data_IF_660701356421
#
_entry.id   IF_660701356421
#
_cell.length_a   1.000
_cell.length_b   1.000
_cell.length_c   1.000
_cell.angle_alpha   90.00
_cell.angle_beta   90.00
_cell.angle_gamma   90.00
#
_symmetry.space_group_name_H-M   'P 1'
#
loop_
_entity.id
_entity.type
_entity.pdbx_description
1 polymer ?
#
# COMPACT_ATOMS: atom_id res chain seq x y z
N UNK A 1 18.05 -5.03 -11.81
CA UNK A 1 17.02 -4.54 -10.92
C UNK A 1 16.77 -3.25 -11.49
N UNK A 2 15.17 -3.28 -11.48
CA UNK A 2 14.64 -2.10 -12.04
C UNK A 2 13.72 -1.20 -10.79
N UNK A 3 14.11 0.59 -11.29
CA UNK A 3 13.52 0.84 -10.21
C UNK A 3 12.75 2.15 -10.60
N UNK A 4 11.67 2.27 -9.78
CA UNK A 4 10.65 3.40 -9.60
C UNK A 4 10.80 4.06 -8.83
N UNK A 5 11.44 5.39 -8.91
CA UNK A 5 11.24 6.49 -8.12
C UNK A 5 10.26 7.22 -8.09
N UNK A 6 9.93 7.86 -6.94
CA UNK A 6 8.71 8.74 -6.73
C UNK A 6 8.20 9.76 -7.66
N UNK A 7 9.42 10.50 -8.32
CA UNK A 7 9.51 11.26 -9.37
C UNK A 7 9.35 11.00 -10.63
N UNK A 8 9.19 9.46 -11.06
CA UNK A 8 9.34 8.71 -12.54
C UNK A 8 11.18 8.77 -12.93
N UNK A 9 11.41 9.71 -12.53
CA UNK A 9 12.91 9.85 -12.51
C UNK A 9 13.54 9.83 -14.36
N UNK A 10 12.37 10.10 -15.36
CA UNK A 10 12.15 10.15 -16.54
C UNK A 10 13.88 10.94 -17.05
N UNK A 11 14.40 10.64 -18.09
CA UNK A 11 15.39 11.77 -18.54
C UNK A 11 14.73 12.75 -19.47
N UNK A 12 14.68 14.27 -18.91
CA UNK A 12 14.21 15.22 -19.12
C UNK A 12 14.49 15.74 -20.70
N UNK A 13 15.06 14.86 -21.34
CA UNK A 13 15.94 15.88 -22.44
C UNK A 13 15.66 14.64 -23.60
N UNK A 14 15.06 13.52 -23.22
CA UNK A 14 14.86 11.94 -23.79
C UNK A 14 13.02 11.92 -23.98
N UNK A 15 12.81 11.67 -25.22
CA UNK A 15 11.51 11.40 -25.84
C UNK A 15 11.19 10.26 -24.88
N UNK A 16 9.86 9.76 -24.94
CA UNK A 16 8.82 8.85 -24.67
C UNK A 16 10.24 7.04 -24.85
N UNK A 17 10.34 7.11 -26.74
CA UNK A 17 10.96 6.12 -26.80
C UNK A 17 12.28 5.87 -26.74
N UNK A 18 12.96 7.26 -26.18
CA UNK A 18 14.56 7.14 -25.93
C UNK A 18 14.17 6.91 -24.63
N UNK A 19 13.39 7.36 -23.83
CA UNK A 19 13.71 6.86 -21.76
C UNK A 19 13.27 5.42 -22.13
N UNK A 20 12.70 4.67 -22.59
CA UNK A 20 12.14 3.43 -22.74
C UNK A 20 13.42 2.79 -23.63
N UNK A 21 14.13 2.75 -24.35
CA UNK A 21 15.23 2.45 -25.11
C UNK A 21 16.73 2.70 -23.99
N UNK A 22 16.63 3.57 -23.20
CA UNK A 22 17.72 4.15 -21.80
C UNK A 22 18.06 2.23 -21.70
N UNK A 23 18.94 2.28 -21.71
CA UNK A 23 19.58 0.88 -20.65
C UNK A 23 19.67 -0.10 -21.40
N UNK A 24 18.70 -0.29 -22.50
CA UNK A 24 18.83 -1.60 -23.61
C UNK A 24 19.80 -1.71 -24.65
N UNK A 25 20.41 -2.75 -24.27
CA UNK A 25 21.28 -3.37 -24.91
C UNK A 25 21.20 -4.40 -26.36
N UNK A 26 21.94 -4.90 -27.49
CA UNK A 26 21.69 -5.01 -28.41
C UNK A 26 21.83 -4.20 -29.80
N UNK A 27 21.64 -5.10 -30.92
CA UNK A 27 21.14 -4.22 -32.11
C UNK A 27 20.38 -3.64 -32.36
N UNK A 28 20.29 -2.31 -33.35
CA UNK A 28 19.04 -1.29 -33.41
C UNK A 28 17.64 -1.74 -33.32
N UNK A 29 17.91 -3.20 -34.50
CA UNK A 29 16.60 -3.40 -34.70
C UNK A 29 15.96 -4.01 -33.55
N UNK A 30 16.54 -5.12 -32.79
CA UNK A 30 15.70 -5.70 -31.76
C UNK A 30 15.49 -4.22 -30.72
N UNK A 31 16.33 -3.35 -30.28
CA UNK A 31 16.09 -2.13 -29.44
C UNK A 31 15.11 -1.45 -29.73
N UNK A 32 14.30 -1.58 -31.22
CA UNK A 32 12.99 -0.71 -31.52
C UNK A 32 12.30 -1.68 -31.71
N UNK A 33 12.45 -2.80 -31.97
CA UNK A 33 11.42 -3.67 -31.94
C UNK A 33 10.42 -3.97 -30.55
N UNK A 34 11.77 -3.78 -29.65
CA UNK A 34 11.25 -3.75 -28.05
C UNK A 34 10.71 -2.62 -27.42
N UNK A 35 11.25 -1.55 -28.21
CA UNK A 35 10.46 -0.16 -27.26
C UNK A 35 9.10 -0.04 -28.30
N UNK A 36 9.34 -0.37 -29.32
CA UNK A 36 7.55 -0.59 -29.81
C UNK A 36 6.70 -1.54 -29.18
N UNK A 37 7.48 -2.75 -28.53
CA UNK A 37 6.34 -3.33 -28.06
C UNK A 37 5.99 -2.84 -26.47
N UNK A 38 6.88 -2.26 -25.88
CA UNK A 38 6.74 -1.57 -24.77
C UNK A 38 5.86 0.05 -25.05
N UNK A 39 5.69 0.47 -26.20
CA UNK A 39 4.81 1.56 -26.56
C UNK A 39 3.38 1.02 -26.41
N UNK A 40 3.14 -0.16 -27.07
CA UNK A 40 1.74 -0.53 -27.24
C UNK A 40 1.65 -1.35 -25.66
N UNK A 41 2.27 -1.80 -25.04
CA UNK A 41 1.53 -2.70 -23.90
C UNK A 41 1.61 -1.88 -22.78
N UNK A 42 2.33 -0.22 -22.99
CA UNK A 42 1.77 0.86 -22.02
C UNK A 42 0.80 1.92 -22.13
N UNK A 43 0.48 1.59 -23.35
CA UNK A 43 -0.55 2.59 -24.13
C UNK A 43 0.00 4.17 -24.50
N UNK A 44 1.28 4.09 -24.98
CA UNK A 44 1.85 5.48 -25.48
C UNK A 44 1.91 5.55 -26.62
N UNK A 45 0.90 4.66 -27.44
CA UNK A 45 1.29 4.90 -28.89
C UNK A 45 0.57 6.31 -29.11
N UNK A 46 1.15 7.33 -30.07
CA UNK A 46 1.24 8.60 -30.45
C UNK A 46 1.98 9.47 -29.51
N UNK A 47 2.65 9.16 -28.75
CA UNK A 47 3.35 9.69 -27.59
C UNK A 47 4.79 9.48 -27.60
N UNK A 48 5.44 9.06 -28.93
CA UNK A 48 6.82 8.46 -28.96
C UNK A 48 8.06 9.43 -28.63
N UNK A 49 7.84 10.57 -29.65
CA UNK A 49 8.71 11.44 -29.85
C UNK A 49 8.06 12.86 -28.90
N UNK A 50 7.09 12.51 -27.89
CA UNK A 50 7.08 13.56 -26.64
C UNK A 50 7.98 13.92 -25.94
N UNK A 51 8.56 14.41 -24.94
CA UNK A 51 9.22 14.47 -24.06
C UNK A 51 8.15 14.88 -22.45
N UNK A 52 8.79 14.12 -21.28
CA UNK A 52 8.56 14.01 -19.74
C UNK A 52 7.39 15.80 -19.77
N UNK A 53 8.03 16.47 -19.74
CA UNK A 53 7.59 17.97 -19.53
C UNK A 53 5.81 17.99 -20.74
N UNK A 54 5.88 17.08 -21.57
CA UNK A 54 4.24 16.82 -22.34
C UNK A 54 3.66 16.09 -22.09
N UNK A 55 3.97 15.45 -20.98
CA UNK A 55 3.32 13.84 -20.59
C UNK A 55 2.44 13.99 -19.08
N UNK A 56 1.00 13.93 -19.27
CA UNK A 56 1.09 14.13 -17.52
C UNK A 56 1.43 12.74 -16.87
N UNK A 57 1.15 13.02 -15.69
CA UNK A 57 1.79 12.35 -14.23
C UNK A 57 1.31 10.54 -14.50
N UNK A 58 0.54 10.48 -14.80
CA UNK A 58 -0.04 9.03 -15.73
C UNK A 58 0.86 8.56 -16.97
N UNK A 59 1.14 9.35 -17.99
CA UNK A 59 1.95 9.11 -19.14
C UNK A 59 3.21 9.20 -18.55
N UNK A 60 3.33 10.03 -17.92
CA UNK A 60 5.40 9.67 -17.26
C UNK A 60 5.65 8.80 -16.26
N UNK A 61 4.53 8.64 -15.78
CA UNK A 61 4.35 6.43 -14.86
C UNK A 61 5.14 5.33 -15.68
N UNK A 62 3.82 5.51 -17.04
CA UNK A 62 3.85 4.83 -17.52
C UNK A 62 5.32 4.72 -18.82
N UNK A 63 5.57 5.38 -19.07
CA UNK A 63 7.22 5.70 -19.29
C UNK A 63 8.56 4.79 -18.63
N UNK A 64 8.05 5.65 -16.99
CA UNK A 64 9.24 5.02 -16.32
C UNK A 64 8.74 3.86 -16.37
N UNK A 65 7.68 2.93 -16.27
CA UNK A 65 7.69 1.93 -16.02
C UNK A 65 7.85 0.80 -17.48
N UNK A 66 7.34 1.57 -18.39
CA UNK A 66 7.50 0.73 -19.88
C UNK A 66 9.53 0.88 -20.44
N UNK A 67 10.01 1.81 -19.44
CA UNK A 67 11.41 1.86 -19.14
C UNK A 67 11.87 0.95 -18.74
N UNK A 68 11.59 0.50 -17.38
CA UNK A 68 11.80 -0.49 -16.85
C UNK A 68 11.68 -2.15 -16.82
N UNK A 69 10.61 -2.28 -17.66
CA UNK A 69 10.33 -3.55 -17.88
C UNK A 69 10.98 -4.04 -19.32
N UNK A 70 11.15 -3.05 -19.90
CA UNK A 70 11.98 -3.19 -21.47
C UNK A 70 13.05 -4.23 -21.40
N UNK A 71 13.68 -4.10 -20.07
CA UNK A 71 15.51 -5.06 -19.91
C UNK A 71 14.61 -5.98 -19.16
N UNK A 72 13.66 -6.64 -19.18
CA UNK A 72 13.02 -7.34 -18.27
C UNK A 72 13.65 -7.78 -16.66
N UNK A 73 13.67 -6.82 -15.96
CA UNK A 73 14.77 -7.28 -14.30
C UNK A 73 14.19 -8.02 -13.39
N UNK A 74 15.03 -8.74 -12.90
CA UNK A 74 14.38 -9.98 -12.03
C UNK A 74 13.87 -9.65 -10.70
N UNK A 75 14.14 -8.17 -10.62
CA UNK A 75 13.17 -7.53 -9.27
C UNK A 75 13.36 -6.18 -9.82
N UNK A 76 11.73 -5.86 -9.40
CA UNK A 76 11.35 -4.55 -9.49
C UNK A 76 11.24 -3.60 -8.53
N UNK A 77 11.49 -2.78 -7.84
CA UNK A 77 11.62 -1.70 -6.55
C UNK A 77 10.69 -0.78 -7.10
N UNK A 78 9.65 -0.55 -6.48
CA UNK A 78 8.85 0.65 -6.56
C UNK A 78 8.52 1.75 -5.08
N UNK A 79 9.53 2.99 -5.70
CA UNK A 79 9.17 3.25 -3.96
C UNK A 79 8.11 4.81 -4.43
N UNK A 80 6.83 4.53 -3.57
CA UNK A 80 5.65 5.42 -3.43
C UNK A 80 5.00 5.68 -4.78
N UNK A 81 4.52 4.73 -5.61
CA UNK A 81 4.40 4.72 -6.67
C UNK A 81 2.82 5.08 -7.26
N UNK A 82 1.89 6.07 -6.47
CA UNK A 82 0.71 6.04 -6.58
C UNK A 82 0.91 8.18 -6.21
N UNK A 83 2.01 8.41 -5.27
CA UNK A 83 1.91 9.48 -3.83
C UNK A 83 1.58 10.82 -4.85
N UNK A 84 2.39 11.05 -6.12
CA UNK A 84 1.91 12.16 -7.19
C UNK A 84 0.64 11.97 -7.86
N UNK A 85 -0.30 11.48 -7.52
CA UNK A 85 -1.41 11.20 -8.54
C UNK A 85 -2.69 11.77 -7.59
N UNK A 86 -3.68 12.48 -8.44
CA UNK A 86 -4.70 12.47 -8.07
C UNK A 86 -5.51 11.68 -7.83
N UNK A 87 -6.92 11.24 -7.22
CA UNK A 87 -7.45 10.57 -6.37
C UNK A 87 -8.21 9.61 -8.07
N UNK A 88 -8.86 10.22 -9.09
CA UNK A 88 -9.13 9.98 -10.30
C UNK A 88 -8.72 9.36 -10.85
N UNK A 89 -6.92 9.86 -11.19
CA UNK A 89 -6.44 8.49 -12.30
C UNK A 89 -6.26 7.71 -11.15
N UNK A 90 -5.63 7.93 -9.65
CA UNK A 90 -4.95 6.97 -9.19
C UNK A 90 -5.70 5.27 -9.33
N UNK A 91 -7.09 4.92 -9.05
CA UNK A 91 -7.59 4.17 -9.25
C UNK A 91 -7.24 3.05 -10.44
N UNK A 92 -7.42 4.12 -11.60
CA UNK A 92 -6.64 3.42 -12.90
C UNK A 92 -5.96 3.02 -12.89
N UNK A 93 -4.95 3.85 -12.25
CA UNK A 93 -3.34 3.52 -12.89
C UNK A 93 -2.85 2.25 -12.00
N UNK A 94 -3.36 2.38 -10.40
CA UNK A 94 -3.32 0.85 -9.95
C UNK A 94 -3.52 -0.27 -10.68
N UNK A 95 -4.95 -0.54 -11.24
CA UNK A 95 -5.26 -1.41 -11.79
C UNK A 95 -4.34 -1.98 -13.31
N UNK A 96 -4.00 -0.44 -13.62
CA UNK A 96 -3.35 -0.51 -15.26
C UNK A 96 -2.24 -1.27 -14.30
N UNK A 97 -1.24 -1.44 -13.23
CA UNK A 97 0.25 -1.46 -12.91
C UNK A 97 -0.20 -2.55 -12.54
N UNK A 98 -1.03 -3.24 -11.98
CA UNK A 98 -1.48 -4.92 -11.37
C UNK A 98 -1.91 -5.43 -12.39
N UNK A 99 -2.59 -5.42 -13.38
CA UNK A 99 -2.32 -6.61 -14.42
C UNK A 99 -1.06 -6.50 -15.38
N UNK A 100 -0.53 -5.23 -15.41
CA UNK A 100 0.57 -4.83 -15.56
C UNK A 100 2.03 -6.15 -14.83
N UNK A 101 1.83 -6.50 -13.56
CA UNK A 101 2.77 -7.02 -12.69
C UNK A 101 2.09 -8.53 -12.55
N UNK A 102 0.71 -8.82 -12.83
CA UNK A 102 0.42 -10.06 -13.05
C UNK A 102 1.38 -11.01 -14.25
N UNK A 103 1.77 -10.48 -15.08
CA UNK A 103 2.49 -11.15 -15.92
C UNK A 103 3.81 -11.34 -15.68
N UNK A 104 4.34 -10.56 -14.51
CA UNK A 104 6.02 -9.92 -14.63
C UNK A 104 5.91 -11.55 -13.70
N UNK A 105 7.18 -12.23 -13.87
CA UNK A 105 7.66 -13.68 -13.57
C UNK A 105 8.89 -12.89 -12.12
N UNK A 106 9.17 -12.01 -11.99
CA UNK A 106 10.27 -11.54 -11.24
C UNK A 106 9.79 -10.80 -9.41
N UNK A 107 10.43 -10.49 -8.69
CA UNK A 107 10.28 -10.16 -8.09
C UNK A 107 9.85 -8.69 -7.83
N UNK A 108 8.72 -8.48 -6.90
CA UNK A 108 8.34 -6.67 -7.00
C UNK A 108 8.47 -6.99 -5.08
N UNK A 109 9.43 -5.61 -5.26
CA UNK A 109 9.02 -4.81 -3.36
C UNK A 109 8.65 -3.45 -3.90
N UNK A 110 7.77 -3.19 -3.43
CA UNK A 110 7.11 -2.09 -2.91
C UNK A 110 7.15 -1.15 -1.45
N UNK A 111 7.46 0.15 -1.63
CA UNK A 111 7.08 1.07 -0.26
C UNK A 111 6.15 2.01 -0.79
N UNK A 112 4.99 1.83 0.54
CA UNK A 112 3.62 2.45 0.22
C UNK A 112 3.59 2.83 1.81
N UNK A 113 3.09 3.99 2.42
CA UNK A 113 2.33 4.54 3.06
C UNK A 113 0.56 4.65 2.86
N UNK A 114 0.37 3.74 2.35
CA UNK A 114 -1.41 3.72 2.06
C UNK A 114 -1.44 2.47 2.18
N UNK A 115 -2.34 2.43 3.06
CA UNK A 115 -2.94 0.67 3.51
C UNK A 115 -3.71 0.01 2.14
N UNK A 116 -4.53 0.42 1.67
CA UNK A 116 -5.51 0.41 0.64
C UNK A 116 -4.11 -0.24 -0.57
N UNK A 117 -3.29 0.26 -1.16
CA UNK A 117 -2.31 0.12 -2.27
C UNK A 117 -1.23 -1.34 -1.46
N UNK A 118 -1.03 -1.20 -0.29
CA UNK A 118 -0.35 -2.31 0.65
C UNK A 118 -0.73 -3.64 0.34
N UNK A 119 -2.73 -3.66 0.95
CA UNK A 119 -3.31 -4.96 1.34
C UNK A 119 -4.15 -5.33 -0.31
N UNK A 120 -4.08 -4.41 -1.64
CA UNK A 120 -4.10 -4.93 -2.81
C UNK A 120 -2.74 -5.37 -3.67
N UNK A 121 -1.58 -4.55 -3.50
CA UNK A 121 0.19 -5.27 -4.08
C UNK A 121 0.71 -6.39 -3.38
N UNK A 122 0.48 -6.39 -2.46
CA UNK A 122 1.45 -7.46 -1.67
C UNK A 122 0.83 -8.71 -0.97
N UNK A 123 1.19 -9.87 -0.99
CA UNK A 123 1.16 -11.07 -0.73
C UNK A 123 1.70 -11.03 1.17
N UNK A 124 3.31 -10.44 1.09
CA UNK A 124 3.64 -10.36 2.20
C UNK A 124 4.14 -9.00 2.36
N UNK A 125 4.01 -8.66 3.83
CA UNK A 125 4.11 -7.12 4.52
C UNK A 125 5.49 -7.14 5.04
N UNK A 126 6.05 -6.45 5.10
CA UNK A 126 7.23 -5.84 6.28
C UNK A 126 7.06 -4.44 6.97
N UNK A 127 6.88 -4.42 8.10
CA UNK A 127 6.62 -3.27 8.79
C UNK A 127 8.08 -2.51 9.12
N UNK A 128 8.20 -1.76 9.16
CA UNK A 128 9.41 -0.86 9.37
C UNK A 128 9.18 0.31 10.56
N UNK A 129 9.94 0.26 11.62
CA UNK A 129 9.60 1.88 12.39
C UNK A 129 11.40 1.90 12.56
N UNK A 130 11.54 3.04 12.79
CA UNK A 130 13.34 3.53 13.03
C UNK A 130 14.10 2.50 12.44
N UNK A 131 14.23 2.15 10.88
CA UNK A 131 15.14 1.50 10.37
C UNK A 131 15.04 0.02 10.45
N UNK A 132 14.29 -0.56 11.30
CA UNK A 132 14.03 -1.52 11.55
C UNK A 132 12.79 -2.48 11.54
N UNK A 133 12.60 -3.79 10.94
CA UNK A 133 11.89 -4.76 10.77
C UNK A 133 11.17 -4.86 11.84
N UNK A 134 9.74 -4.34 12.04
CA UNK A 134 8.93 -4.56 13.75
C UNK A 134 8.42 -5.83 13.46
N UNK A 135 7.83 -5.75 12.24
CA UNK A 135 6.91 -6.84 11.19
C UNK A 135 7.14 -7.52 10.57
N UNK A 136 6.63 -8.77 9.94
CA UNK A 136 6.39 -9.55 9.06
C UNK A 136 5.62 -11.00 8.90
N UNK A 137 5.55 -10.86 7.53
CA UNK A 137 4.21 -11.50 7.28
C UNK A 137 3.30 -11.80 6.51
N UNK A 138 2.68 -13.21 6.17
CA UNK A 138 1.24 -12.48 5.21
C UNK A 138 0.65 -11.15 5.25
N UNK A 139 0.37 -10.07 4.21
CA UNK A 139 -0.74 -9.07 4.52
C UNK A 139 -1.47 -9.19 4.74
N UNK A 140 -2.48 -10.38 4.50
CA UNK A 140 -3.74 -10.52 4.86
C UNK A 140 -3.83 -10.81 6.59
N UNK A 141 -2.62 -11.42 6.97
CA UNK A 141 -2.41 -12.10 8.66
C UNK A 141 -2.46 -10.95 9.62
N UNK A 142 -1.47 -10.38 8.73
CA UNK A 142 -0.74 -8.84 9.32
C UNK A 142 -1.94 -7.94 9.69
N UNK A 143 -2.85 -7.39 8.48
CA UNK A 143 -3.71 -6.82 8.77
C UNK A 143 -4.78 -7.57 9.81
N UNK A 144 -5.53 -8.28 9.81
CA UNK A 144 -6.18 -9.62 10.73
C UNK A 144 -5.69 -9.20 12.28
N UNK A 145 -4.40 -9.23 12.29
CA UNK A 145 -3.83 -9.82 13.56
C UNK A 145 -1.98 -9.56 13.69
N UNK A 146 -2.30 -7.83 14.03
CA UNK A 146 -0.91 -6.90 13.78
C UNK A 146 -0.58 -7.68 15.07
N UNK A 147 1.24 -8.01 15.12
CA UNK A 147 1.74 -8.38 16.21
C UNK A 147 2.35 -7.91 17.09
N UNK A 148 2.28 -6.34 17.01
CA UNK A 148 2.14 -4.86 17.63
C UNK A 148 1.53 -3.72 17.68
N UNK A 149 1.55 -2.76 18.25
CA UNK A 149 1.36 -2.12 18.37
C UNK A 149 1.55 -0.81 17.02
N UNK A 150 2.96 -0.94 16.65
CA UNK A 150 3.52 -0.50 15.31
C UNK A 150 2.44 -0.78 14.04
N UNK A 151 2.42 -2.14 13.88
CA UNK A 151 1.93 -2.98 12.93
C UNK A 151 0.31 -2.53 12.90
N UNK A 152 -0.17 -2.67 14.11
CA UNK A 152 -1.09 -2.19 14.94
C UNK A 152 -2.16 -1.04 14.04
N UNK A 153 -1.36 0.16 13.78
CA UNK A 153 -1.39 1.39 13.81
C UNK A 153 -1.23 1.68 12.40
N UNK A 154 -0.48 1.02 11.55
CA UNK A 154 0.01 1.43 10.22
C UNK A 154 -1.26 0.10 9.42
N UNK A 155 -1.84 -1.02 9.92
CA UNK A 155 -2.91 -1.33 9.28
C UNK A 155 -4.04 -0.64 9.84
N UNK A 156 -4.00 0.30 10.31
CA UNK A 156 -5.66 1.08 10.66
C UNK A 156 -6.31 1.02 12.09
N UNK A 157 -5.46 0.43 12.84
CA UNK A 157 -5.91 0.77 14.01
C UNK A 157 -5.62 1.55 15.03
N UNK A 158 -6.74 2.54 15.58
CA UNK A 158 -6.46 3.67 15.70
C UNK A 158 -6.99 3.88 17.27
N UNK A 159 -7.75 2.98 18.05
CA UNK A 159 -8.41 2.89 19.26
C UNK A 159 -7.37 2.04 19.72
N UNK A 160 -6.73 2.37 21.07
CA UNK A 160 -5.70 1.56 22.04
C UNK A 160 -5.77 2.07 23.09
N UNK A 161 -6.15 0.75 24.07
CA UNK A 161 -5.95 1.10 25.35
C UNK A 161 -4.76 0.33 25.97
N UNK A 162 -4.14 1.05 27.15
CA UNK A 162 -3.09 0.13 27.84
C UNK A 162 -3.79 -0.47 28.70
N UNK A 163 -3.31 -2.27 29.19
CA UNK A 163 -4.69 -2.63 29.97
C UNK A 163 -3.63 -3.11 31.49
N UNK A 164 -4.48 -3.58 32.21
CA UNK A 164 -3.72 -4.16 33.36
C UNK A 164 -4.48 -5.73 33.31
N UNK A 165 -3.35 -6.76 33.36
CA UNK A 165 -3.92 -7.95 33.17
C UNK A 165 -4.84 -8.33 34.51
N UNK A 166 -6.05 -9.21 34.23
CA UNK A 166 -6.75 -9.31 35.53
C UNK A 166 -6.17 -11.12 35.54
N UNK A 167 -6.71 -12.03 34.50
CA UNK A 167 -6.80 -13.12 34.25
C UNK A 167 -6.36 -13.39 32.66
N UNK A 168 -6.43 -14.58 32.69
CA UNK A 168 -6.40 -15.21 31.35
C UNK A 168 -7.09 -14.79 30.22
N UNK A 169 -8.58 -14.55 30.64
CA UNK A 169 -9.35 -13.94 29.64
C UNK A 169 -9.84 -12.65 30.32
N UNK A 170 -9.57 -12.03 30.91
CA UNK A 170 -10.06 -10.59 31.47
C UNK A 170 -9.06 -9.69 31.88
N UNK A 171 -8.90 -8.39 31.10
CA UNK A 171 -8.31 -6.64 30.95
C UNK A 171 -8.67 -5.68 31.34
N UNK A 172 -8.76 -5.00 32.41
CA UNK A 172 -8.84 -3.93 32.66
C UNK A 172 -8.06 -3.00 30.93
N UNK A 173 -8.70 -2.19 30.86
CA UNK A 173 -8.63 -1.24 29.59
C UNK A 173 -8.60 0.27 30.48
N UNK A 174 -7.47 0.89 30.56
CA UNK A 174 -6.82 2.09 31.33
C UNK A 174 -7.86 3.15 30.80
N UNK A 175 -8.15 3.53 29.71
CA UNK A 175 -7.95 4.34 28.93
C UNK A 175 -9.03 4.11 28.30
N UNK A 176 -9.94 3.29 28.19
CA UNK A 176 -11.57 3.34 27.88
C UNK A 176 -12.36 3.04 28.97
N UNK A 177 -11.70 2.82 30.62
CA UNK A 177 -12.07 2.93 31.79
C UNK A 177 -12.85 1.84 31.99
N UNK A 178 -13.01 0.50 31.86
CA UNK A 178 -13.55 -0.85 31.64
C UNK A 178 -13.07 -1.94 31.77
N UNK A 179 -13.34 -2.94 32.36
CA UNK A 179 -13.09 -4.45 32.17
C UNK A 179 -13.32 -5.13 31.15
N UNK A 180 -12.78 -5.60 30.14
CA UNK A 180 -13.16 -6.52 29.03
C UNK A 180 -12.72 -7.48 29.02
N UNK A 181 -14.09 -8.45 28.62
CA UNK A 181 -13.77 -9.80 28.70
C UNK A 181 -13.55 -10.78 27.12
N UNK A 182 -12.27 -11.30 26.80
CA UNK A 182 -11.67 -11.68 25.98
C UNK A 182 -11.96 -12.84 25.30
N UNK A 183 -12.25 -13.32 24.34
CA UNK A 183 -12.74 -14.82 23.57
C UNK A 183 -11.21 -16.17 23.91
N UNK A 184 -10.20 -15.12 23.43
CA UNK A 184 -9.06 -16.05 23.29
C UNK A 184 -8.26 -15.51 24.53
N UNK A 185 -7.00 -16.33 25.03
CA UNK A 185 -6.34 -16.20 26.22
C UNK A 185 -5.45 -14.82 25.54
N UNK A 186 -5.60 -13.89 27.15
CA UNK A 186 -4.69 -12.84 26.68
C UNK A 186 -3.40 -13.18 27.39
N UNK A 187 -2.47 -12.78 26.62
CA UNK A 187 -0.59 -13.02 27.21
C UNK A 187 -0.18 -12.34 28.25
N UNK A 188 0.16 -12.59 29.50
CA UNK A 188 0.88 -12.11 30.68
C UNK A 188 1.40 -11.13 30.57
N UNK A 189 2.39 -10.92 29.41
CA UNK A 189 2.82 -9.43 29.00
C UNK A 189 2.56 -8.16 28.03
N UNK A 190 1.13 -9.09 27.45
CA UNK A 190 0.78 -7.75 26.81
C UNK A 190 0.30 -6.53 27.44
N UNK A 191 0.18 -5.57 26.79
CA UNK A 191 0.35 -4.44 27.55
C UNK A 191 -0.25 -2.90 26.56
N UNK A 192 -0.94 -3.72 25.72
CA UNK A 192 -2.15 -2.82 24.84
C UNK A 192 -3.03 -3.53 24.47
N UNK A 193 -4.07 -3.01 24.34
CA UNK A 193 -5.86 -3.42 23.55
C UNK A 193 -5.76 -2.33 22.52
N UNK A 194 -5.72 -3.12 21.22
CA UNK A 194 -6.14 -2.26 19.97
C UNK A 194 -7.75 -2.59 19.40
N UNK A 195 -8.77 -1.62 19.02
CA UNK A 195 -9.63 -2.20 18.61
C UNK A 195 -10.15 -1.30 17.62
N UNK A 196 -10.24 -2.11 16.30
CA UNK A 196 -10.70 -1.06 15.04
C UNK A 196 -11.90 0.21 14.69
N UNK A 197 -12.03 1.01 14.17
CA UNK A 197 -13.57 1.73 14.72
C UNK A 197 -14.30 1.20 13.80
N UNK A 198 -14.31 0.12 13.00
CA UNK A 198 -15.30 -0.04 12.13
C UNK A 198 -15.92 -1.67 12.37
N UNK A 199 -15.43 -1.92 13.43
CA UNK A 199 -15.80 -3.21 14.35
C UNK A 199 -16.22 -3.01 15.72
N UNK A 200 -16.51 -1.95 16.41
CA UNK A 200 -17.32 -0.83 16.83
C UNK A 200 -18.81 -1.23 16.12
N UNK A 201 -19.95 -1.63 17.11
CA UNK A 201 -21.37 -2.31 16.94
C UNK A 201 -21.92 -0.81 17.98
N UNK A 202 -22.49 -0.10 17.34
CA UNK A 202 -23.65 0.53 18.14
C UNK A 202 -24.39 0.21 18.82
N UNK A 203 -25.08 0.06 20.18
CA UNK A 203 -26.03 -0.58 20.53
C UNK A 203 -26.77 0.84 21.56
N UNK A 204 -28.29 0.52 21.52
CA UNK A 204 -28.91 1.57 22.48
C UNK A 204 -29.35 0.34 23.84
N UNK A 205 -29.95 1.07 24.50
CA UNK A 205 -30.50 0.38 25.36
C UNK A 205 -29.12 0.52 26.96
N UNK A 206 -29.75 -0.76 27.75
CA UNK A 206 -28.36 -1.14 29.34
C UNK A 206 -27.13 -1.61 28.67
N UNK A 207 -26.41 -1.16 29.89
CA UNK A 207 -25.15 -1.54 29.39
C UNK A 207 -24.69 -3.01 29.76
N UNK A 208 -24.40 -3.60 28.72
CA UNK A 208 -24.03 -4.90 28.97
C UNK A 208 -22.21 -5.55 29.43
N UNK A 209 -22.23 -6.52 29.08
CA UNK A 209 -20.68 -6.82 29.33
C UNK A 209 -19.45 -6.42 27.39
N UNK A 210 -18.55 -5.65 27.99
CA UNK A 210 -17.72 -4.98 26.49
C UNK A 210 -18.54 -4.50 26.01
N UNK A 211 -19.33 -3.28 26.74
CA UNK A 211 -19.74 -2.12 26.49
C UNK A 211 -19.48 -0.87 26.72
N UNK A 212 -18.75 0.14 26.10
CA UNK A 212 -18.65 1.09 26.04
C UNK A 212 -19.22 2.70 25.68
N UNK A 213 -19.67 3.19 26.90
CA UNK A 213 -20.29 4.53 27.01
C UNK A 213 -19.46 5.21 26.09
N UNK A 214 -20.19 5.64 24.40
CA UNK A 214 -19.91 7.13 23.75
C UNK A 214 -20.94 8.26 23.70
N UNK A 215 -20.36 9.12 23.51
CA UNK A 215 -21.11 10.34 22.98
C UNK A 215 -21.13 11.05 21.43
N UNK A 216 -22.21 10.70 21.04
CA UNK A 216 -21.90 11.43 19.50
C UNK A 216 -21.88 12.94 19.37
N UNK A 217 -20.33 13.47 18.96
CA UNK A 217 -19.96 14.74 18.80
C UNK A 217 -20.45 15.52 17.53
N UNK A 218 -20.10 14.29 16.09
CA UNK A 218 -20.85 14.85 15.05
C UNK A 218 -20.62 13.59 13.72
N UNK A 219 -21.70 13.75 12.94
CA UNK A 219 -21.84 12.57 11.90
C UNK A 219 -21.47 13.45 10.70
N UNK A 220 -21.00 12.65 9.88
CA UNK A 220 -20.82 13.10 8.56
C UNK A 220 -21.63 12.20 7.59
N UNK A 221 -22.59 12.67 6.81
CA UNK A 221 -23.02 12.08 5.66
C UNK A 221 -22.56 11.92 4.57
N UNK A 222 -21.90 10.65 4.35
CA UNK A 222 -21.11 10.50 3.24
C UNK A 222 -22.03 10.52 1.84
N UNK A 223 -21.81 10.77 0.19
CA UNK A 223 -22.25 10.98 -0.27
C UNK A 223 -23.13 9.70 -0.66
N UNK A 224 -23.07 8.13 -0.60
CA UNK A 224 -23.73 7.03 -0.78
C UNK A 224 -24.29 6.54 0.24
N UNK A 225 -24.48 7.06 1.55
CA UNK A 225 -25.32 6.75 2.63
C UNK A 225 -27.19 6.93 2.42
#
# INVERSE_FOLDING_TARGET
VGYLFQNYALFPTMTVEQNIAAGLKGNKQDIHKRVKEMIQKFGLAGLEKHYPKQLSGGQQQRTALARIMAYEPEVILLDEPFSALDLYLKDRLEQEVLQMLESYMGTVIMVSHNRDEIYRFSEELFVMDKGRIVASGKTEELFQNPKNKTAAILTGCKNFSSIIYIDDHTVEAKEWGICLKTKRKVPKDAKWIGYRAHDFIPVWGTRGENMLKFQLESSARLPFE
#
